data_IF_555386735612
#
_entry.id   IF_555386735612
#
_cell.length_a   1.000
_cell.length_b   1.000
_cell.length_c   1.000
_cell.angle_alpha   90.00
_cell.angle_beta   90.00
_cell.angle_gamma   90.00
#
_symmetry.space_group_name_H-M   'P 1'
#
loop_
_entity.id
_entity.type
_entity.pdbx_description
1 polymer ?
#
# COMPACT_ATOMS: atom_id res chain seq x y z
N UNK A 1 11.66 -16.80 -9.18
CA UNK A 1 11.50 -16.02 -7.94
C UNK A 1 12.30 -14.46 -7.91
N UNK A 2 12.45 -13.58 -8.19
CA UNK A 2 13.64 -13.02 -7.68
C UNK A 2 13.68 -12.64 -6.60
N UNK A 3 14.39 -13.46 -4.97
CA UNK A 3 14.72 -12.62 -3.76
C UNK A 3 15.59 -11.57 -4.51
N UNK A 4 15.42 -10.36 -3.96
CA UNK A 4 16.02 -9.43 -4.11
C UNK A 4 17.07 -9.70 -2.96
N UNK A 5 18.42 -10.49 -3.44
CA UNK A 5 19.78 -10.30 -2.31
C UNK A 5 20.22 -9.41 -2.00
N UNK A 6 20.73 -9.47 -0.36
CA UNK A 6 21.61 -8.17 0.04
C UNK A 6 22.80 -8.35 -0.83
N UNK A 7 23.34 -7.35 -1.63
CA UNK A 7 24.80 -7.19 -1.89
C UNK A 7 25.58 -5.90 -0.85
N UNK A 8 26.30 -6.29 -0.98
CA UNK A 8 27.60 -5.13 -0.39
C UNK A 8 27.37 -3.45 -1.02
N UNK A 9 27.48 -3.40 -2.53
CA UNK A 9 26.78 -2.46 -3.01
C UNK A 9 25.38 -1.47 -2.48
N UNK A 10 25.14 -2.44 -1.76
CA UNK A 10 23.67 -1.39 -0.87
C UNK A 10 24.22 -0.69 0.18
N UNK A 11 25.69 -0.85 0.86
CA UNK A 11 26.12 -0.06 1.99
C UNK A 11 27.08 1.29 0.97
N UNK A 12 26.70 0.92 -0.05
CA UNK A 12 27.78 2.41 -0.74
C UNK A 12 27.32 3.90 -0.20
N UNK A 13 28.24 4.87 -0.16
CA UNK A 13 27.57 5.99 0.88
C UNK A 13 26.72 6.61 0.20
N UNK A 14 26.22 6.97 -1.28
CA UNK A 14 24.96 7.00 -2.03
C UNK A 14 23.99 6.51 -1.09
N UNK A 15 23.55 5.64 -0.27
CA UNK A 15 22.60 4.85 0.17
C UNK A 15 22.67 5.52 1.87
N UNK A 16 23.54 5.88 2.57
CA UNK A 16 23.68 6.60 3.62
C UNK A 16 22.43 7.21 4.18
N UNK A 17 22.08 7.93 3.47
CA UNK A 17 20.49 9.14 3.49
C UNK A 17 19.68 8.01 3.91
N UNK A 18 19.19 6.80 2.77
CA UNK A 18 18.41 6.43 2.62
C UNK A 18 18.66 5.10 4.29
N UNK A 19 19.46 4.67 4.63
CA UNK A 19 19.78 3.80 5.74
C UNK A 19 19.33 4.80 7.28
N UNK A 20 20.15 5.89 7.15
CA UNK A 20 19.86 6.63 8.22
C UNK A 20 18.17 6.70 8.45
N UNK A 21 17.50 6.89 7.27
CA UNK A 21 15.94 7.47 7.42
C UNK A 21 15.43 6.16 7.65
N UNK A 22 15.22 4.80 7.27
CA UNK A 22 15.20 3.61 7.32
C UNK A 22 15.43 3.19 8.81
N UNK A 23 16.36 3.57 9.23
CA UNK A 23 16.69 3.47 11.29
C UNK A 23 15.88 4.21 12.04
N UNK A 24 15.70 5.76 11.42
CA UNK A 24 14.46 6.16 11.97
C UNK A 24 13.65 6.22 12.01
N UNK A 25 13.19 5.84 11.30
CA UNK A 25 11.33 4.65 10.91
C UNK A 25 11.24 3.57 11.86
N UNK A 26 12.73 2.93 12.00
CA UNK A 26 12.86 1.58 12.47
C UNK A 26 12.69 2.03 13.94
N UNK A 27 13.13 2.78 14.79
CA UNK A 27 13.25 3.50 16.25
C UNK A 27 12.32 3.81 16.18
N UNK A 28 11.33 5.00 15.37
CA UNK A 28 9.89 5.57 16.05
C UNK A 28 8.65 4.45 15.53
N UNK A 29 8.38 3.38 14.97
CA UNK A 29 7.86 2.50 15.18
C UNK A 29 8.05 1.81 16.04
N UNK A 30 9.08 1.26 17.09
CA UNK A 30 8.78 0.91 18.27
C UNK A 30 7.82 1.61 19.68
N UNK A 31 7.66 2.67 18.89
CA UNK A 31 6.82 3.49 20.12
C UNK A 31 5.30 2.86 20.38
N UNK A 32 4.63 2.66 20.94
CA UNK A 32 3.62 2.34 21.48
C UNK A 32 2.09 3.20 20.41
N UNK A 33 1.29 2.28 19.82
CA UNK A 33 0.43 2.59 18.62
C UNK A 33 -0.31 3.96 18.98
N UNK A 34 -0.67 4.18 19.93
CA UNK A 34 -1.35 5.72 20.34
C UNK A 34 -0.56 6.79 20.16
N UNK A 35 0.98 6.58 20.66
CA UNK A 35 1.39 7.50 20.62
C UNK A 35 1.96 7.46 18.83
N UNK A 36 1.83 6.56 18.16
CA UNK A 36 2.08 6.20 16.41
C UNK A 36 0.70 7.53 15.57
N UNK A 37 -0.51 7.00 16.39
CA UNK A 37 -1.46 7.89 16.27
C UNK A 37 -1.03 8.95 16.12
N UNK A 38 -1.03 9.58 17.38
CA UNK A 38 -1.09 10.83 17.53
C UNK A 38 0.36 11.66 16.62
N UNK A 39 1.01 10.98 16.58
CA UNK A 39 2.59 11.59 15.76
C UNK A 39 1.82 11.53 14.40
N UNK A 40 1.57 10.31 13.69
CA UNK A 40 0.97 10.45 12.31
C UNK A 40 -0.48 11.68 11.79
N UNK A 41 -0.69 11.80 12.91
CA UNK A 41 -1.95 12.81 12.56
C UNK A 41 -1.71 13.83 13.11
N UNK A 42 -0.42 14.35 13.46
CA UNK A 42 0.23 15.63 13.80
C UNK A 42 1.18 16.18 12.30
N UNK A 43 1.90 14.69 12.38
CA UNK A 43 2.33 15.25 11.09
C UNK A 43 2.06 15.46 9.91
N UNK A 44 0.82 14.72 9.65
CA UNK A 44 -0.34 14.88 8.67
C UNK A 44 -0.69 16.36 8.65
N UNK A 45 -1.32 16.29 9.57
CA UNK A 45 -1.93 18.02 9.43
C UNK A 45 -0.99 19.50 9.85
N UNK A 46 0.58 18.87 10.25
CA UNK A 46 1.81 19.98 9.76
C UNK A 46 2.10 20.11 8.40
N UNK A 47 1.70 18.99 7.47
CA UNK A 47 2.24 18.82 6.25
C UNK A 47 1.26 19.27 5.60
N UNK A 48 -0.04 19.73 5.97
CA UNK A 48 -1.12 20.62 4.87
C UNK A 48 -0.64 21.75 4.56
N UNK A 49 -0.16 22.33 5.95
CA UNK A 49 0.97 24.01 5.49
C UNK A 49 1.49 23.91 4.85
N UNK A 50 2.45 22.90 3.59
CA UNK A 50 3.38 22.49 3.05
C UNK A 50 3.08 22.07 1.88
N UNK A 51 1.92 21.00 1.32
CA UNK A 51 1.85 20.63 0.36
C UNK A 51 0.37 21.30 0.08
N UNK A 52 0.31 22.16 -0.15
CA UNK A 52 -0.09 23.17 -0.85
C UNK A 52 -0.94 22.70 -2.45
N UNK A 53 -0.13 22.14 -3.19
CA UNK A 53 -0.81 21.65 -4.50
C UNK A 53 -1.33 20.10 -4.43
N UNK A 54 -0.96 19.53 -3.05
CA UNK A 54 -2.05 18.30 -3.05
C UNK A 54 -3.11 18.67 -2.23
N UNK A 55 -3.55 19.44 -1.18
CA UNK A 55 -4.48 19.65 -0.70
C UNK A 55 -5.41 20.89 -2.10
N UNK A 56 -5.01 21.34 -2.96
CA UNK A 56 -5.68 21.74 -4.04
C UNK A 56 -6.58 20.50 -5.01
N UNK A 57 -5.48 19.64 -5.12
CA UNK A 57 -5.78 18.63 -5.74
C UNK A 57 -6.74 17.59 -5.40
N UNK A 58 -6.31 17.36 -4.12
CA UNK A 58 -7.45 16.52 -3.26
C UNK A 58 -8.89 17.88 -3.10
N UNK A 59 -9.12 19.11 -2.73
CA UNK A 59 -10.36 19.46 -2.53
C UNK A 59 -10.95 19.37 -3.68
N UNK A 60 -9.91 19.54 -5.42
CA UNK A 60 -11.24 18.80 -6.43
C UNK A 60 -11.61 18.00 -6.47
N UNK A 61 -10.87 17.21 -6.29
CA UNK A 61 -11.30 15.83 -6.15
C UNK A 61 -12.85 15.67 -4.93
N UNK A 62 -12.65 15.88 -3.87
CA UNK A 62 -13.85 16.21 -3.04
C UNK A 62 -15.29 16.41 -3.57
N UNK A 63 -14.89 17.55 -3.83
CA UNK A 63 -15.98 18.55 -4.95
C UNK A 63 -16.63 17.48 -6.17
N UNK A 64 -15.43 17.16 -6.47
CA UNK A 64 -16.50 16.20 -7.85
C UNK A 64 -16.80 15.09 -7.92
N UNK A 65 -16.39 14.36 -6.67
CA UNK A 65 -16.60 12.74 -5.75
C UNK A 65 -18.18 13.14 -4.73
N UNK A 66 -18.18 14.35 -4.69
CA UNK A 66 -18.93 14.45 -3.35
C UNK A 66 -19.96 15.81 -3.61
N UNK A 67 -20.57 16.19 -4.40
CA UNK A 67 -20.95 17.01 -5.16
C UNK A 67 -21.92 17.37 -4.11
N UNK A 68 -23.06 16.51 -2.70
CA UNK A 68 -24.18 16.89 -2.43
C UNK A 68 -23.41 17.16 -0.39
N UNK A 69 -21.81 17.12 -0.47
CA UNK A 69 -21.07 17.30 1.05
C UNK A 69 -21.48 18.73 0.97
N UNK A 70 -21.67 19.04 2.06
CA UNK A 70 -20.98 20.80 2.40
C UNK A 70 -19.88 21.35 2.21
N UNK A 71 -19.46 22.15 2.35
CA UNK A 71 -17.99 23.30 2.57
C UNK A 71 -17.26 22.14 4.01
N UNK A 72 -18.09 22.22 4.67
CA UNK A 72 -17.61 22.21 5.86
C UNK A 72 -17.30 20.60 6.18
N UNK A 73 -18.33 19.59 5.79
CA UNK A 73 -17.82 18.43 5.31
C UNK A 73 -17.20 17.86 4.51
N UNK A 74 -16.83 18.35 3.80
CA UNK A 74 -15.67 18.10 2.69
C UNK A 74 -14.61 19.09 3.42
N UNK A 75 -14.21 20.10 3.91
CA UNK A 75 -13.11 19.74 4.74
C UNK A 75 -12.53 18.95 5.91
N UNK A 76 -13.68 18.64 6.51
CA UNK A 76 -13.35 17.85 7.53
C UNK A 76 -12.91 16.12 6.88
N UNK A 77 -13.48 16.13 5.67
CA UNK A 77 -12.73 15.01 4.94
C UNK A 77 -11.58 15.19 4.40
N UNK A 78 -11.01 16.35 4.00
CA UNK A 78 -9.56 16.97 3.44
C UNK A 78 -8.78 16.70 5.28
N UNK A 79 -9.29 17.30 6.01
CA UNK A 79 -8.23 17.02 7.35
C UNK A 79 -8.13 16.03 7.61
N UNK A 80 -9.34 15.16 7.58
CA UNK A 80 -9.08 13.86 7.93
C UNK A 80 -7.79 12.76 7.19
N UNK A 81 -8.09 13.35 5.33
CA UNK A 81 -6.98 12.56 4.54
C UNK A 81 -6.06 12.66 4.47
N UNK A 82 -4.90 14.11 5.09
CA UNK A 82 -4.00 14.97 5.51
C UNK A 82 -3.78 13.49 6.88
N UNK A 83 -4.44 13.46 7.81
CA UNK A 83 -3.90 13.07 8.94
C UNK A 83 -3.66 11.81 8.78
N UNK A 84 -4.16 11.17 7.76
CA UNK A 84 -4.22 9.61 7.08
C UNK A 84 -2.99 9.51 6.15
N UNK A 85 -2.69 10.36 5.66
CA UNK A 85 -1.36 10.93 4.75
C UNK A 85 0.00 10.23 5.99
N UNK A 86 -0.20 11.18 6.94
CA UNK A 86 0.77 11.17 7.88
C UNK A 86 1.15 9.55 8.85
N UNK A 87 0.08 9.09 8.59
CA UNK A 87 -0.16 7.63 9.16
C UNK A 87 0.52 6.76 8.20
N UNK A 88 0.64 7.47 7.37
CA UNK A 88 0.81 6.36 5.79
C UNK A 88 2.04 5.52 5.76
N UNK A 89 3.18 6.71 6.51
CA UNK A 89 4.77 6.55 6.48
C UNK A 89 4.85 5.62 7.56
N UNK A 90 4.73 5.69 9.10
CA UNK A 90 4.48 4.67 10.59
C UNK A 90 3.85 3.84 9.90
N UNK A 91 2.68 3.74 9.22
CA UNK A 91 1.94 2.08 8.89
C UNK A 91 3.21 1.46 7.99
N UNK A 92 3.75 2.09 6.89
CA UNK A 92 4.64 1.37 6.13
C UNK A 92 5.74 0.98 7.38
N UNK A 93 6.02 1.47 8.40
CA UNK A 93 7.23 1.18 9.10
C UNK A 93 6.74 -0.04 9.85
N UNK A 94 5.32 0.20 10.15
CA UNK A 94 4.65 -1.27 11.06
C UNK A 94 4.93 -2.39 10.21
N UNK A 95 4.16 -2.45 9.03
CA UNK A 95 4.26 -3.56 8.34
C UNK A 95 5.56 -4.17 8.13
N UNK A 96 6.70 -3.43 7.96
CA UNK A 96 8.13 -3.71 7.36
C UNK A 96 8.72 -4.30 8.51
N UNK A 97 8.72 -3.53 9.88
CA UNK A 97 9.36 -3.71 11.28
C UNK A 97 8.47 -4.48 12.10
N UNK A 98 7.91 -4.15 12.31
CA UNK A 98 6.69 -4.93 13.30
C UNK A 98 6.58 -6.47 13.12
N UNK A 99 7.05 -7.44 14.46
CA UNK A 99 6.82 -8.52 14.73
C UNK A 99 5.34 -9.16 14.30
N UNK A 100 5.25 -10.73 13.71
CA UNK A 100 3.51 -10.64 13.83
C UNK A 100 2.68 -10.57 14.98
N UNK A 101 2.88 -10.64 16.05
CA UNK A 101 2.20 -10.71 17.23
C UNK A 101 1.76 -9.03 17.51
N UNK A 102 2.43 -8.40 17.05
CA UNK A 102 1.97 -6.80 17.24
C UNK A 102 1.20 -6.34 16.71
N UNK A 103 1.58 -6.47 15.10
CA UNK A 103 0.74 -6.81 14.11
C UNK A 103 -1.14 -6.91 14.56
N UNK A 104 -1.16 -8.35 14.69
CA UNK A 104 -2.31 -8.88 15.30
C UNK A 104 -3.25 -8.31 16.31
N UNK A 105 -2.58 -7.85 17.02
CA UNK A 105 -3.27 -6.67 18.04
C UNK A 105 -4.06 -5.88 17.82
N UNK A 106 -3.82 -5.30 16.49
CA UNK A 106 -4.36 -4.01 15.53
C UNK A 106 -5.14 -4.00 14.69
N UNK A 107 -5.86 -5.18 14.24
CA UNK A 107 -6.64 -5.87 13.31
C UNK A 107 -7.42 -6.50 13.72
N UNK A 108 -8.86 -6.85 12.85
CA UNK A 108 -10.17 -7.57 12.97
C UNK A 108 -10.36 -7.68 10.99
N UNK A 109 -10.41 -9.18 10.45
CA UNK A 109 -10.47 -9.81 9.22
C UNK A 109 -12.06 -9.87 9.24
N UNK A 110 -12.51 -9.14 8.51
CA UNK A 110 -14.50 -9.52 8.27
C UNK A 110 -13.74 -10.63 6.74
N UNK A 111 -14.73 -11.35 6.06
CA UNK A 111 -15.27 -12.15 4.76
C UNK A 111 -13.81 -12.70 4.74
N UNK A 112 -13.04 -13.26 5.10
CA UNK A 112 -11.52 -14.12 5.11
C UNK A 112 -12.21 -15.62 4.63
N UNK A 113 -13.86 -16.15 5.05
CA UNK A 113 -14.06 -17.24 4.70
C UNK A 113 -14.43 -17.43 2.95
N UNK A 114 -14.80 -16.35 2.63
CA UNK A 114 -15.12 -15.91 1.24
C UNK A 114 -14.10 -17.00 0.43
N UNK A 115 -12.44 -16.01 1.02
CA UNK A 115 -11.47 -16.26 -0.23
C UNK A 115 -10.97 -17.56 0.39
N UNK A 116 -11.00 -18.35 1.20
CA UNK A 116 -10.75 -19.47 1.69
C UNK A 116 -11.98 -20.36 1.04
N UNK A 117 -12.92 -19.84 0.82
CA UNK A 117 -14.03 -21.01 0.52
C UNK A 117 -13.85 -20.95 -1.26
N UNK A 118 -13.19 -19.89 -1.50
CA UNK A 118 -12.81 -20.00 -3.11
C UNK A 118 -12.09 -20.69 -3.39
N UNK A 119 -10.89 -20.98 -2.56
CA UNK A 119 -9.49 -21.37 -2.74
C UNK A 119 -9.63 -23.09 -2.36
N UNK A 120 -10.46 -23.04 -1.35
CA UNK A 120 -11.04 -24.53 -1.25
C UNK A 120 -11.67 -25.72 -1.97
N UNK A 121 -12.06 -24.76 -3.13
CA UNK A 121 -12.29 -25.53 -4.49
C UNK A 121 -10.82 -25.72 -5.51
N UNK A 122 -9.92 -25.45 -5.21
CA UNK A 122 -8.78 -25.84 -5.74
C UNK A 122 -8.51 -24.65 -7.72
N UNK A 123 -9.43 -23.58 -6.96
CA UNK A 123 -9.39 -22.64 -8.30
C UNK A 123 -8.53 -21.19 -8.12
N UNK A 124 -7.36 -20.57 -8.50
CA UNK A 124 -7.07 -19.52 -8.19
C UNK A 124 -8.08 -18.30 -8.00
N UNK A 125 -7.49 -17.54 -6.82
CA UNK A 125 -8.49 -16.39 -6.81
C UNK A 125 -7.33 -15.40 -6.86
N UNK A 126 -8.01 -14.10 -7.53
CA UNK A 126 -7.60 -13.22 -7.88
C UNK A 126 -8.77 -11.92 -7.21
N UNK A 127 -7.48 -11.28 -5.88
CA UNK A 127 -8.07 -10.34 -5.02
C UNK A 127 -7.75 -9.39 -5.71
N UNK A 128 -8.76 -8.38 -5.64
CA UNK A 128 -9.06 -6.50 -6.87
C UNK A 128 -9.41 -5.83 -5.06
N UNK A 129 -7.79 -5.25 -4.59
CA UNK A 129 -7.98 -4.21 -4.05
C UNK A 129 -7.76 -2.94 -4.78
N UNK A 130 -7.98 -1.67 -3.86
CA UNK A 130 -7.52 -0.25 -3.88
C UNK A 130 -6.44 -0.12 -3.69
N UNK A 131 -5.09 1.13 -3.97
CA UNK A 131 -4.41 1.64 -3.23
C UNK A 131 -5.07 2.89 -2.03
N UNK A 132 -5.43 1.98 -0.89
CA UNK A 132 -5.78 2.82 -0.08
C UNK A 132 -4.46 3.69 0.66
N UNK A 133 -4.50 4.41 1.38
CA UNK A 133 -3.01 5.16 2.06
C UNK A 133 -2.16 3.75 3.23
N UNK A 134 -2.93 2.97 3.88
CA UNK A 134 -2.52 2.26 4.38
C UNK A 134 -1.79 0.74 3.68
N UNK A 135 -1.57 1.02 2.70
CA UNK A 135 -1.72 -0.28 1.33
C UNK A 135 -0.06 -1.22 2.26
N UNK A 136 1.10 -0.56 2.60
CA UNK A 136 1.39 -1.68 3.46
C UNK A 136 1.32 -2.86 4.32
N UNK A 137 0.53 -1.76 5.24
CA UNK A 137 0.03 -2.46 6.53
C UNK A 137 -1.13 -3.59 6.27
N UNK A 138 -2.23 -3.21 5.28
CA UNK A 138 -3.08 -3.86 4.86
C UNK A 138 -2.49 -5.20 4.27
N UNK A 139 -1.64 -4.76 3.30
CA UNK A 139 -0.94 -6.60 2.64
C UNK A 139 -0.14 -7.33 3.43
N UNK A 140 0.44 -6.19 4.14
CA UNK A 140 0.91 -7.08 6.23
C UNK A 140 -0.14 -7.88 6.37
N UNK A 141 -1.42 -7.42 7.18
CA UNK A 141 -2.52 -8.09 7.27
C UNK A 141 -2.96 -9.27 6.97
N UNK A 142 -3.50 -9.25 5.35
CA UNK A 142 -4.19 -9.56 4.60
C UNK A 142 -3.09 -11.34 4.36
N UNK A 143 -1.66 -10.88 4.21
CA UNK A 143 -0.52 -12.12 4.24
C UNK A 143 -0.68 -13.05 5.74
N UNK A 144 -0.95 -12.14 7.09
CA UNK A 144 -0.66 -12.67 8.11
C UNK A 144 -2.13 -13.43 7.77
N UNK A 145 -3.28 -13.42 7.48
CA UNK A 145 -4.05 -14.22 7.50
C UNK A 145 -4.33 -15.09 6.56
N UNK A 146 -4.09 -14.79 5.30
CA UNK A 146 -3.99 -15.87 4.42
C UNK A 146 -2.56 -15.37 2.94
N UNK A 147 -1.76 -15.82 3.15
CA UNK A 147 -0.35 -16.07 2.12
C UNK A 147 -0.35 -15.60 0.74
N UNK A 148 -0.75 -14.95 0.12
CA UNK A 148 -0.60 -14.99 -1.56
C UNK A 148 0.76 -14.20 -2.00
N UNK A 149 0.27 -14.49 -3.56
CA UNK A 149 1.11 -13.28 -4.17
C UNK A 149 0.54 -12.38 -4.79
N UNK A 150 1.32 -11.07 -4.65
CA UNK A 150 1.08 -9.57 -5.20
C UNK A 150 2.26 -9.18 -5.96
N UNK A 151 0.68 -8.70 -7.00
CA UNK A 151 1.41 -8.10 -8.13
C UNK A 151 2.09 -6.40 -7.51
N UNK A 152 3.38 -6.01 -8.32
CA UNK A 152 4.07 -4.98 -7.73
C UNK A 152 5.07 -4.31 -8.77
N UNK A 153 5.30 -2.81 -9.07
CA UNK A 153 6.49 -2.26 -9.85
C UNK A 153 7.97 -2.47 -9.29
N UNK A 154 8.90 -2.62 -9.41
CA UNK A 154 10.45 -2.84 -8.70
C UNK A 154 10.30 -1.20 -8.75
N UNK A 155 10.78 -0.86 -7.43
CA UNK A 155 11.38 0.66 -6.86
C UNK A 155 12.76 1.01 -7.64
N UNK A 156 12.62 2.25 -7.86
CA UNK A 156 13.53 2.87 -8.68
C UNK A 156 14.99 2.62 -8.03
N UNK A 157 14.86 2.76 -6.75
CA UNK A 157 16.30 2.75 -5.61
C UNK A 157 16.42 1.22 -5.50
N UNK A 158 17.74 0.39 -5.66
CA UNK A 158 18.40 -0.67 -5.29
C UNK A 158 17.89 -1.02 -3.59
N UNK A 159 18.07 0.23 -3.01
CA UNK A 159 17.86 -0.18 -1.21
C UNK A 159 16.94 -0.59 -1.26
N UNK A 160 15.79 0.52 -1.74
CA UNK A 160 14.19 0.77 -1.13
C UNK A 160 13.52 -0.68 -1.82
N UNK A 161 13.93 -0.96 -2.96
CA UNK A 161 13.40 -2.08 -3.64
C UNK A 161 13.79 -3.79 -2.79
N UNK A 162 14.83 -3.75 -2.41
CA UNK A 162 15.52 -4.28 -1.08
C UNK A 162 14.65 -4.86 0.31
N UNK A 163 14.78 -3.69 0.40
CA UNK A 163 13.80 -3.76 2.07
C UNK A 163 12.16 -3.43 1.79
N UNK A 164 11.89 -2.96 0.68
CA UNK A 164 9.96 -3.30 0.68
C UNK A 164 9.71 -4.47 0.19
N UNK A 165 10.88 -4.95 -0.85
CA UNK A 165 10.94 -6.74 -0.85
C UNK A 165 10.66 -8.05 -0.02
N UNK A 166 11.32 -7.30 1.12
CA UNK A 166 11.86 -8.07 2.17
C UNK A 166 10.71 -7.53 3.73
N UNK A 167 10.26 -6.52 3.25
CA UNK A 167 8.71 -6.39 4.37
C UNK A 167 8.09 -7.15 3.61
N UNK A 168 7.62 -7.03 2.63
CA UNK A 168 6.22 -7.79 1.90
C UNK A 168 6.77 -9.35 1.72
N UNK A 169 7.79 -10.07 1.70
CA UNK A 169 7.95 -11.17 1.79
C UNK A 169 7.57 -11.39 3.33
N UNK A 170 7.85 -10.80 4.22
CA UNK A 170 7.48 -11.51 5.77
C UNK A 170 5.85 -12.16 6.07
N UNK A 171 5.02 -11.95 5.10
CA UNK A 171 4.09 -12.43 5.19
C UNK A 171 3.48 -12.94 3.59
N UNK A 172 3.69 -12.16 2.79
CA UNK A 172 3.59 -12.77 1.22
C UNK A 172 4.03 -14.14 0.64
N UNK A 173 3.39 -15.08 -0.27
CA UNK A 173 4.60 -16.26 -0.92
C UNK A 173 5.43 -15.55 -2.00
N UNK A 174 4.90 -14.27 -2.47
CA UNK A 174 5.60 -13.72 -3.98
C UNK A 174 5.28 -12.80 -4.29
N UNK A 175 5.88 -12.00 -5.03
CA UNK A 175 6.36 -10.88 -5.84
C UNK A 175 6.11 -11.25 -7.20
N UNK A 176 5.09 -11.17 -7.74
CA UNK A 176 5.08 -10.91 -9.47
C UNK A 176 5.04 -9.41 -10.21
N UNK A 177 6.54 -9.52 -11.04
CA UNK A 177 5.87 -7.87 -11.45
C UNK A 177 4.74 -7.52 -12.50
N UNK A 178 4.29 -6.38 -12.36
CA UNK A 178 3.24 -5.86 -13.43
C UNK A 178 3.48 -6.21 -14.42
N UNK A 179 4.40 -7.05 -15.23
CA UNK A 179 4.68 -6.92 -16.38
C UNK A 179 4.84 -8.51 -16.89
N UNK A 180 4.99 -9.08 -15.88
CA UNK A 180 4.50 -10.59 -15.89
C UNK A 180 3.23 -11.20 -15.88
N UNK A 181 2.38 -11.13 -17.08
CA UNK A 181 1.24 -11.21 -16.91
C UNK A 181 0.80 -13.43 -17.38
N UNK A 182 2.06 -13.53 -17.56
CA UNK A 182 2.32 -15.13 -17.88
C UNK A 182 2.50 -15.71 -16.45
N UNK A 183 2.90 -15.14 -15.74
CA UNK A 183 3.51 -15.38 -14.35
C UNK A 183 2.19 -15.24 -13.48
N UNK A 184 1.30 -14.62 -13.40
CA UNK A 184 -0.05 -14.29 -12.63
C UNK A 184 -1.09 -15.31 -12.69
N UNK A 185 -1.15 -15.80 -14.51
CA UNK A 185 -2.03 -16.48 -15.05
C UNK A 185 -1.56 -17.87 -14.55
N UNK A 186 -0.10 -18.33 -14.29
CA UNK A 186 0.28 -19.71 -14.26
C UNK A 186 0.59 -19.96 -12.46
N UNK A 187 0.23 -18.70 -11.77
CA UNK A 187 -0.49 -18.43 -10.28
C UNK A 187 -1.88 -19.54 -9.97
N UNK A 188 -2.32 -18.46 -10.91
CA UNK A 188 -3.83 -18.31 -10.58
C UNK A 188 -4.09 -20.55 -11.08
N UNK A 189 -3.42 -20.58 -12.06
CA UNK A 189 -3.60 -21.90 -12.84
C UNK A 189 -3.55 -22.98 -11.76
N UNK A 190 -2.41 -22.49 -10.47
CA UNK A 190 -1.97 -23.50 -10.02
C UNK A 190 -3.06 -23.23 -8.28
N UNK A 191 -3.98 -22.86 -8.48
CA UNK A 191 -5.00 -22.65 -7.74
C UNK A 191 -4.51 -21.60 -6.35
N UNK A 192 -3.33 -20.31 -6.81
CA UNK A 192 -2.69 -19.56 -5.55
C UNK A 192 -3.50 -18.34 -5.75
N UNK A 193 -3.99 -17.47 -4.81
CA UNK A 193 -4.13 -16.01 -4.40
C UNK A 193 -3.51 -15.04 -4.69
N UNK A 194 -3.85 -14.50 -5.89
CA UNK A 194 -2.94 -13.43 -6.64
C UNK A 194 -3.89 -12.09 -6.16
N UNK A 195 -3.10 -10.75 -4.98
CA UNK A 195 -3.71 -9.56 -5.20
C UNK A 195 -3.04 -8.70 -6.49
N UNK A 196 -4.34 -8.20 -6.44
CA UNK A 196 -4.34 -7.41 -8.15
C UNK A 196 -4.64 -6.02 -7.53
N UNK A 197 -4.09 -4.92 -8.34
CA UNK A 197 -4.90 -3.62 -8.02
C UNK A 197 -4.97 -2.68 -9.53
N UNK A 198 -6.06 -2.61 -9.55
CA UNK A 198 -6.51 -2.22 -11.22
C UNK A 198 -6.49 -1.02 -11.46
N UNK A 199 -6.57 -0.18 -10.14
CA UNK A 199 -6.63 1.53 -10.21
C UNK A 199 -5.05 2.12 -10.95
N UNK A 200 -4.13 1.44 -10.71
CA UNK A 200 -2.74 1.83 -11.53
C UNK A 200 -3.29 1.98 -13.25
N UNK A 201 -2.68 3.30 -13.60
CA UNK A 201 -2.62 3.24 -15.03
C UNK A 201 -1.64 2.39 -15.76
N UNK A 202 -1.89 1.13 -16.37
CA UNK A 202 -0.78 0.34 -17.03
C UNK A 202 -0.38 0.75 -18.29
N UNK A 203 -0.63 2.69 -18.94
CA UNK A 203 -0.14 3.06 -19.63
C UNK A 203 -0.83 2.79 -20.83
N UNK A 204 -0.96 3.24 -22.41
CA UNK A 204 -1.62 3.33 -23.21
C UNK A 204 -2.34 2.06 -23.94
N UNK A 205 -1.74 0.87 -23.96
CA UNK A 205 -1.36 -0.57 -24.08
C UNK A 205 -2.61 -0.93 -23.44
N UNK A 206 -3.51 -1.55 -24.30
CA UNK A 206 -5.15 -1.90 -23.06
C UNK A 206 -5.38 -1.56 -22.03
N UNK A 207 -5.40 -0.29 -21.68
CA UNK A 207 -6.03 0.90 -21.12
C UNK A 207 -7.40 0.92 -22.04
N UNK A 208 -9.01 0.45 -20.97
CA UNK A 208 -10.18 0.71 -21.21
C UNK A 208 -10.80 1.91 -20.31
N UNK A 209 -10.95 2.56 -20.49
CA UNK A 209 -11.48 3.55 -20.12
C UNK A 209 -12.81 3.94 -19.07
N UNK A 210 -12.76 3.52 -18.30
CA UNK A 210 -13.96 3.06 -16.86
C UNK A 210 -13.77 4.52 -16.27
N UNK A 211 -15.10 5.04 -16.07
CA UNK A 211 -15.84 5.69 -15.00
C UNK A 211 -15.38 5.38 -13.63
N UNK A 212 -14.34 6.38 -12.73
CA UNK A 212 -13.87 6.45 -11.94
C UNK A 212 -14.66 7.16 -11.25
N UNK A 213 -15.53 7.10 -10.10
CA UNK A 213 -16.68 7.82 -9.34
C UNK A 213 -17.44 8.73 -9.65
N UNK A 214 -16.99 8.93 -10.48
CA UNK A 214 -17.88 10.58 -11.34
C UNK A 214 -17.85 10.54 -12.73
N UNK A 215 -18.33 9.61 -13.25
CA UNK A 215 -18.85 9.78 -15.06
C UNK A 215 -17.62 10.71 -15.67
N UNK A 216 -16.80 11.10 -14.99
CA UNK A 216 -15.86 12.21 -16.34
C UNK A 216 -14.53 10.89 -16.17
N UNK A 217 -14.37 10.78 -17.52
CA UNK A 217 -12.51 10.53 -17.75
C UNK A 217 -11.38 11.01 -17.19
N UNK A 218 -11.14 11.07 -15.77
CA UNK A 218 -10.74 11.60 -15.52
C UNK A 218 -8.76 10.55 -16.13
N UNK A 219 -7.76 11.99 -15.91
CA UNK A 219 -6.61 11.52 -16.27
C UNK A 219 -5.55 11.58 -14.81
N UNK A 220 -5.29 10.22 -14.44
CA UNK A 220 -4.22 10.93 -13.41
C UNK A 220 -3.31 11.32 -14.07
N UNK A 221 -2.47 12.27 -13.28
CA UNK A 221 -1.61 13.00 -13.75
C UNK A 221 -0.15 12.64 -12.63
#
# INVERSE_FOLDING_TARGET
>A
MSQCKFTLSLLHPRYWFTWFGLGVLWLLVQLPYPVLLWLGATLGSISRRFLKRRESIGRRNLELCFPALSPEEREHLMTGNFKSIGMALLETGMAWFWPDHRVRKWFDVEGLENLQRAQAKNRGVMVIGVHFMSLELGGRVMGLCQPMMATYRPHNSALMEWVQTRGRMRSNKAMISRNNLRGLVSALKKGEAVWFAPDQDYGRNGSSFAPVLCGKKGRHH
#
